data_IF_542196565828
#
_entry.id   IF_542196565828
#
_cell.length_a   1.000
_cell.length_b   1.000
_cell.length_c   1.000
_cell.angle_alpha   90.00
_cell.angle_beta   90.00
_cell.angle_gamma   90.00
#
_symmetry.space_group_name_H-M   'P 1'
#
loop_
_entity.id
_entity.type
_entity.pdbx_description
1 polymer ?
#
# COMPACT_ATOMS: atom_id res chain seq x y z
N UNK A 1 -3.01 -15.95 6.31
CA UNK A 1 -1.57 -15.00 6.29
C UNK A 1 -2.08 -13.77 5.49
N UNK A 2 -1.88 -13.34 4.44
CA UNK A 2 -2.22 -12.66 3.94
C UNK A 2 -3.13 -11.50 3.58
N UNK A 3 -4.54 -12.40 4.03
CA UNK A 3 -5.76 -11.90 3.63
C UNK A 3 -5.57 -10.53 5.36
N UNK A 4 -4.89 -10.92 6.40
CA UNK A 4 -4.45 -10.21 7.30
C UNK A 4 -3.60 -8.58 6.80
N UNK A 5 -2.75 -9.35 6.08
CA UNK A 5 -2.21 -8.08 5.59
C UNK A 5 -2.56 -6.67 4.83
N UNK A 6 -4.01 -7.14 4.41
CA UNK A 6 -4.41 -6.62 3.52
C UNK A 6 -5.66 -5.69 4.28
N UNK A 7 -6.18 -6.30 5.44
CA UNK A 7 -6.68 -5.68 6.34
C UNK A 7 -6.16 -4.47 7.73
N UNK A 8 -4.62 -4.74 7.47
CA UNK A 8 -3.87 -3.85 8.27
C UNK A 8 -3.27 -2.60 6.88
N UNK A 9 -3.38 -2.79 5.66
CA UNK A 9 -2.91 -2.13 4.71
C UNK A 9 -3.93 -0.50 4.83
N UNK A 10 -5.46 -1.62 4.70
CA UNK A 10 -6.75 -0.44 4.66
C UNK A 10 -6.87 0.36 5.76
N UNK A 11 -6.87 -0.06 7.17
CA UNK A 11 -6.80 0.34 7.91
C UNK A 11 -5.66 1.83 8.24
N UNK A 12 -4.53 1.11 7.85
CA UNK A 12 -3.37 2.34 7.46
C UNK A 12 -3.70 3.58 6.59
N UNK A 13 -3.92 2.94 5.84
CA UNK A 13 -4.84 3.97 4.12
C UNK A 13 -5.55 4.48 5.07
N UNK A 14 -6.96 4.51 6.04
CA UNK A 14 -8.07 4.88 6.19
C UNK A 14 -9.11 5.06 5.16
N UNK A 15 -9.19 3.95 4.52
CA UNK A 15 -10.16 3.49 3.17
C UNK A 15 -10.76 2.24 3.71
N UNK A 16 -11.96 2.33 3.68
CA UNK A 16 -12.94 1.68 3.89
C UNK A 16 -12.39 0.53 2.55
N UNK A 17 -11.96 -0.68 3.15
CA UNK A 17 -11.46 -2.06 2.08
C UNK A 17 -12.69 -2.45 1.73
N UNK A 18 -13.15 -3.04 0.37
CA UNK A 18 -13.43 -3.68 0.00
C UNK A 18 -13.12 -4.90 -0.30
N UNK A 19 -13.59 -5.96 0.85
CA UNK A 19 -13.09 -7.41 1.13
C UNK A 19 -13.41 -8.09 -0.60
N UNK A 20 -12.47 -8.50 -1.43
CA UNK A 20 -12.35 -9.05 -2.20
C UNK A 20 -11.90 -10.43 -2.23
N UNK A 21 -12.38 -11.02 -3.11
CA UNK A 21 -11.90 -12.27 -2.53
C UNK A 21 -10.55 -12.62 -3.99
N UNK A 22 -10.18 -11.81 -4.84
CA UNK A 22 -9.54 -11.59 -5.86
C UNK A 22 -8.48 -10.43 -6.20
N UNK A 23 -7.80 -10.42 -6.03
CA UNK A 23 -6.62 -9.39 -5.98
C UNK A 23 -6.82 -8.32 -7.43
N UNK A 24 -7.36 -8.87 -8.61
CA UNK A 24 -7.84 -8.13 -9.77
C UNK A 24 -9.12 -7.06 -9.75
N UNK A 25 -10.19 -7.71 -8.68
CA UNK A 25 -11.28 -6.89 -8.18
C UNK A 25 -11.07 -6.29 -7.35
N UNK A 26 -10.24 -6.28 -6.34
CA UNK A 26 -9.70 -5.27 -5.85
C UNK A 26 -9.08 -4.08 -6.47
N UNK A 27 -8.42 -4.88 -7.04
CA UNK A 27 -7.95 -3.44 -8.18
C UNK A 27 -9.01 -2.11 -8.91
N UNK A 28 -9.50 -3.04 -9.49
CA UNK A 28 -11.11 -2.69 -10.21
C UNK A 28 -11.62 -1.50 -9.07
N UNK A 29 -12.19 -2.01 -7.92
CA UNK A 29 -12.99 -1.97 -7.16
C UNK A 29 -12.28 -0.80 -6.68
N UNK A 30 -11.48 -0.46 -6.00
CA UNK A 30 -10.82 0.47 -5.30
C UNK A 30 -10.49 1.80 -6.61
N UNK A 31 -9.99 1.50 -7.83
CA UNK A 31 -9.80 2.44 -9.18
C UNK A 31 -11.09 3.21 -9.10
N UNK A 32 -11.82 2.64 -9.22
CA UNK A 32 -13.43 3.01 -9.59
C UNK A 32 -14.28 3.48 -8.04
N UNK A 33 -14.05 3.43 -6.95
CA UNK A 33 -14.48 3.93 -5.82
C UNK A 33 -13.70 5.19 -5.56
N UNK A 34 -12.28 5.45 -6.08
CA UNK A 34 -12.22 6.51 -5.37
C UNK A 34 -12.50 7.95 -6.17
N UNK A 35 -13.66 8.11 -6.74
CA UNK A 35 -13.90 8.95 -7.85
C UNK A 35 -13.04 9.97 -8.88
N UNK A 36 -13.17 11.22 -9.20
CA UNK A 36 -12.38 11.60 -10.32
C UNK A 36 -10.91 12.61 -10.22
N UNK A 37 -10.28 12.10 -9.28
CA UNK A 37 -9.16 12.42 -9.06
C UNK A 37 -8.15 11.37 -9.45
N UNK A 38 -7.37 11.79 -11.03
CA UNK A 38 -6.30 11.12 -11.43
C UNK A 38 -4.96 10.92 -10.23
N UNK A 39 -5.01 11.87 -9.14
CA UNK A 39 -3.79 11.63 -8.07
C UNK A 39 -4.47 10.52 -7.26
N UNK A 40 -5.22 10.21 -7.26
CA UNK A 40 -6.05 9.05 -5.91
C UNK A 40 -6.02 7.81 -6.94
N UNK A 41 -6.33 8.20 -7.81
CA UNK A 41 -5.94 6.67 -8.66
C UNK A 41 -4.80 6.20 -8.90
N UNK A 42 -3.52 6.97 -9.19
CA UNK A 42 -1.96 6.81 -9.16
C UNK A 42 -1.49 6.66 -7.75
N UNK A 43 -2.22 7.27 -6.86
CA UNK A 43 -1.57 6.82 -5.52
C UNK A 43 -2.32 5.35 -4.98
N UNK A 44 -3.54 5.02 -5.28
CA UNK A 44 -3.97 3.52 -4.93
C UNK A 44 -2.95 2.83 -6.01
N UNK A 45 -3.16 2.87 -6.77
CA UNK A 45 -1.85 1.91 -8.10
C UNK A 45 -0.62 2.02 -7.04
N UNK A 46 0.23 3.00 -6.69
CA UNK A 46 1.35 2.97 -5.76
C UNK A 46 1.51 2.22 -4.59
N UNK A 47 0.46 2.50 -4.12
CA UNK A 47 0.02 1.45 -3.10
C UNK A 47 -0.10 -0.42 -3.51
N UNK A 48 -0.94 -0.45 -4.53
CA UNK A 48 -1.39 -1.67 -4.63
C UNK A 48 -0.01 -2.96 -5.82
N UNK A 49 0.31 -1.56 -6.01
CA UNK A 49 2.26 -2.29 -6.74
C UNK A 49 2.99 -2.36 -5.47
N UNK A 50 3.44 -2.11 -3.95
CA UNK A 50 3.80 -2.03 -2.93
C UNK A 50 3.72 -3.41 -2.53
N UNK A 51 2.31 -3.18 -2.48
CA UNK A 51 1.63 -5.04 -1.65
C UNK A 51 1.86 -6.31 -2.45
N UNK A 52 2.23 -5.94 -4.34
CA UNK A 52 2.27 -7.10 -5.05
C UNK A 52 3.84 -7.29 -4.60
N UNK A 53 4.32 -6.66 -4.76
CA UNK A 53 5.49 -6.58 -4.48
C UNK A 53 6.26 -6.90 -2.80
N UNK A 54 5.52 -6.22 -2.23
CA UNK A 54 6.25 -7.29 -0.74
C UNK A 54 5.59 -8.42 -0.78
N UNK A 55 4.60 -8.93 -1.26
CA UNK A 55 4.16 -10.68 -1.17
C UNK A 55 4.95 -11.41 -2.00
N UNK A 56 5.03 -10.72 -3.28
CA UNK A 56 6.43 -11.57 -4.32
C UNK A 56 7.30 -11.82 -3.43
N UNK A 57 8.09 -10.67 -2.91
CA UNK A 57 9.17 -10.62 -2.13
C UNK A 57 9.80 -11.58 -0.75
N UNK A 58 8.47 -11.66 -0.03
CA UNK A 58 8.56 -12.41 1.27
C UNK A 58 8.39 -14.19 0.49
N UNK A 59 7.21 -14.66 -0.27
CA UNK A 59 6.92 -15.89 -0.96
C UNK A 59 8.30 -16.32 -1.71
N UNK A 60 9.51 -15.40 -2.64
CA UNK A 60 10.96 -15.57 -2.54
C UNK A 60 12.03 -15.31 -1.41
N UNK A 61 11.61 -15.05 -0.41
CA UNK A 61 12.31 -15.65 0.95
C UNK A 61 12.06 -16.91 1.53
N UNK A 62 10.66 -17.22 1.80
CA UNK A 62 10.19 -18.12 1.98
C UNK A 62 10.88 -19.39 1.67
N UNK A 63 10.86 -19.43 -0.30
CA UNK A 63 12.01 -20.48 -0.82
C UNK A 63 13.13 -20.45 -0.27
N UNK A 64 13.72 -19.26 -0.84
CA UNK A 64 15.08 -19.14 -0.44
C UNK A 64 15.89 -19.30 1.26
N UNK A 65 15.36 -19.28 1.77
CA UNK A 65 15.61 -18.62 3.32
C UNK A 65 15.18 -19.00 4.47
N UNK A 66 13.81 -20.28 4.19
CA UNK A 66 13.19 -20.11 5.75
C UNK A 66 12.68 -19.37 6.53
N UNK A 67 13.12 -17.94 6.56
CA UNK A 67 12.55 -16.56 6.87
C UNK A 67 10.94 -16.45 7.28
N UNK A 68 10.25 -16.43 8.10
CA UNK A 68 9.14 -15.80 8.56
C UNK A 68 9.14 -14.57 8.51
N UNK A 69 8.38 -13.78 8.03
CA UNK A 69 8.46 -12.55 8.21
C UNK A 69 6.93 -12.30 8.69
N UNK A 70 6.39 -10.98 9.77
CA UNK A 70 5.45 -11.14 10.78
C UNK A 70 4.92 -10.24 9.92
N UNK A 71 3.19 -10.31 9.76
CA UNK A 71 2.22 -9.58 8.93
C UNK A 71 2.55 -8.11 9.13
N UNK A 72 3.51 -7.50 10.50
CA UNK A 72 3.38 -5.99 10.80
C UNK A 72 5.37 -5.80 10.22
N UNK A 73 5.81 -6.52 10.09
CA UNK A 73 6.98 -6.13 9.24
C UNK A 73 6.62 -6.54 7.43
N UNK A 74 5.77 -6.89 7.48
CA UNK A 74 5.50 -6.83 6.08
C UNK A 74 4.87 -5.49 5.32
N UNK A 75 3.80 -5.13 6.71
CA UNK A 75 3.18 -3.44 6.14
C UNK A 75 4.14 -3.19 6.23
N UNK A 76 5.31 -2.68 7.33
CA UNK A 76 6.58 -1.88 7.21
C UNK A 76 7.31 -1.63 5.98
N UNK A 77 7.49 -2.91 5.94
CA UNK A 77 8.45 -3.21 3.83
C UNK A 77 7.18 -2.05 2.72
N UNK A 78 6.17 -2.37 3.30
CA UNK A 78 5.29 -1.55 1.77
C UNK A 78 5.07 -0.15 2.80
N UNK A 79 4.54 -0.11 3.71
CA UNK A 79 4.98 1.79 3.71
C UNK A 79 6.45 2.39 3.38
N UNK A 80 7.56 1.67 3.94
CA UNK A 80 8.46 1.97 3.25
C UNK A 80 9.12 1.64 1.71
N UNK A 81 8.69 1.38 1.09
CA UNK A 81 8.33 1.16 -0.41
C UNK A 81 7.45 1.96 -1.14
N UNK A 82 6.97 2.45 -0.32
CA UNK A 82 5.55 3.05 -0.58
C UNK A 82 5.78 4.85 -0.88
N UNK A 83 6.36 4.59 0.33
CA UNK A 83 7.38 6.42 0.34
C UNK A 83 8.33 6.55 -0.16
N UNK A 84 9.04 5.81 -0.69
CA UNK A 84 10.55 5.66 -1.27
C UNK A 84 9.83 6.36 -2.57
N UNK A 85 9.30 5.66 -2.96
CA UNK A 85 8.95 6.06 -4.12
C UNK A 85 8.10 6.92 -4.53
N UNK A 86 7.41 7.42 -3.72
CA UNK A 86 6.38 8.95 -3.95
C UNK A 86 7.34 9.86 -3.74
N UNK A 87 8.61 9.73 -3.10
CA UNK A 87 9.49 11.19 -2.85
C UNK A 87 10.85 10.73 -4.21
N UNK A 88 10.75 9.62 -4.63
CA UNK A 88 11.55 9.26 -5.72
C UNK A 88 10.54 9.75 -7.28
N UNK A 89 9.25 9.95 -7.34
CA UNK A 89 8.54 10.25 -8.37
C UNK A 89 7.98 12.04 -8.03
N UNK A 90 8.39 12.67 -6.94
CA UNK A 90 7.78 13.30 -6.86
C UNK A 90 8.70 13.94 -5.88
N UNK A 91 9.71 14.59 -5.73
CA UNK A 91 11.04 15.30 -4.97
C UNK A 91 10.68 16.40 -4.58
N UNK A 92 9.62 17.09 -5.22
CA UNK A 92 9.04 18.77 -4.16
C UNK A 92 7.69 17.90 -3.51
N UNK A 93 7.62 17.31 -3.81
CA UNK A 93 6.31 17.01 -2.33
C UNK A 93 6.56 16.74 -1.04
N UNK A 94 6.82 17.56 -0.05
CA UNK A 94 7.33 17.81 1.48
C UNK A 94 6.40 17.00 2.23
N UNK A 95 6.43 15.75 2.01
CA UNK A 95 5.95 14.35 2.63
C UNK A 95 6.48 14.24 3.55
N UNK A 96 5.96 14.36 5.06
CA UNK A 96 6.94 14.09 6.39
C UNK A 96 6.74 12.55 6.24
N UNK A 97 8.04 11.88 6.84
CA UNK A 97 8.02 10.86 7.54
C UNK A 97 6.65 10.13 8.30
N UNK A 98 6.89 11.20 9.27
CA UNK A 98 5.91 11.09 10.61
C UNK A 98 4.47 11.22 10.03
N UNK A 99 3.46 11.93 9.04
CA UNK A 99 2.77 11.81 8.47
C UNK A 99 2.17 11.00 7.72
N UNK A 100 3.32 10.41 6.71
CA UNK A 100 2.92 9.01 6.02
C UNK A 100 2.51 8.11 6.78
N UNK A 101 3.52 7.64 7.62
CA UNK A 101 3.52 6.66 8.48
C UNK A 101 1.86 6.43 9.43
N UNK A 102 1.55 7.76 9.74
CA UNK A 102 -0.17 8.32 10.28
C UNK A 102 -1.08 7.88 9.08
N UNK A 103 -0.90 8.77 8.14
CA UNK A 103 -2.45 9.23 7.33
C UNK A 103 -1.97 9.77 5.88
N UNK A 104 -1.55 8.59 5.50
CA UNK A 104 -0.99 8.83 3.70
C UNK A 104 -2.20 9.51 3.26
N UNK A 105 -3.37 9.13 3.07
CA UNK A 105 -4.51 10.21 2.70
C UNK A 105 -4.01 11.96 2.87
N UNK A 106 -4.20 11.72 3.99
CA UNK A 106 -3.90 13.49 4.55
C UNK A 106 -3.09 14.10 4.45
N UNK A 107 -2.15 13.05 4.15
CA UNK A 107 -0.64 13.45 3.58
C UNK A 107 -0.32 14.67 2.02
N UNK A 108 -1.45 13.38 1.48
CA UNK A 108 -1.74 14.27 -0.07
C UNK A 108 -2.76 14.57 -0.58
N UNK A 109 -4.10 15.14 0.45
CA UNK A 109 -4.18 16.20 -0.26
C UNK A 109 -5.77 15.76 -0.18
N UNK A 110 -5.78 14.46 -0.21
CA UNK A 110 -6.77 13.47 -0.99
C UNK A 110 -8.09 13.26 -0.37
N UNK A 111 -8.47 13.62 0.54
CA UNK A 111 -9.74 13.82 1.71
C UNK A 111 -10.81 14.88 1.05
#
# INVERSE_FOLDING_TARGET
>A
TFGALWSLVSSWIGSPLVTAQTLSDHFVRFTVSAGDLRARRSFMQLIWLACVWVVWTERNHRLFRDSENTVLHMLDKIKTFSYRRLKATSSTLAVNCHSWWSSPMLCLGLV
#
